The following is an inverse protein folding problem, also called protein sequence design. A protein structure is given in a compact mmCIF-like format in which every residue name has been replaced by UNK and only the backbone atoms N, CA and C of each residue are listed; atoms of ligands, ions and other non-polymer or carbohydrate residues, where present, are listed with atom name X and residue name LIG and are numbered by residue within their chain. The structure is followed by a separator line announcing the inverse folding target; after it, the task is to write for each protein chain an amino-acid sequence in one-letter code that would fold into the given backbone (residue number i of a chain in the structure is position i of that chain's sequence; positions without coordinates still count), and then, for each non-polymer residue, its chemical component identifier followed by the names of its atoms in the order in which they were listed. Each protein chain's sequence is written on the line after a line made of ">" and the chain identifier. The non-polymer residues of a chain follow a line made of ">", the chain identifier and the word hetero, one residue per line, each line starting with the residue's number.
data_IF_196758155227
#
_entry.id   IF_196758155227
#
_cell.length_a   1.000
_cell.length_b   1.000
_cell.length_c   1.000
_cell.angle_alpha   90.00
_cell.angle_beta   90.00
_cell.angle_gamma   90.00
#
_symmetry.space_group_name_H-M   'P 1'
#
loop_
_entity.id
_entity.type
_entity.pdbx_description
1 polymer ?
#
# COMPACT_ATOMS: atom_id res chain seq x y z
N UNK A 1 1.69 -11.44 -15.42
CA UNK A 1 0.53 -11.84 -15.93
C UNK A 1 0.32 -12.50 -16.85
N UNK A 2 -0.14 -14.53 -16.82
CA UNK A 2 -0.32 -14.99 -17.54
C UNK A 2 -1.83 -15.80 -17.33
N UNK A 3 -2.81 -15.85 -18.53
CA UNK A 3 -4.11 -16.89 -17.89
C UNK A 3 -5.41 -15.90 -17.98
N UNK A 4 -6.08 -16.43 -16.80
CA UNK A 4 -7.24 -16.08 -16.32
C UNK A 4 -7.31 -15.30 -16.21
N UNK A 5 -6.30 -14.42 -15.36
CA UNK A 5 -6.49 -12.69 -14.82
C UNK A 5 -6.29 -11.42 -15.70
N UNK A 6 -5.50 -12.01 -16.77
CA UNK A 6 -5.30 -11.25 -17.92
C UNK A 6 -7.04 -10.62 -18.75
N UNK A 7 -7.78 -12.34 -19.11
CA UNK A 7 -9.10 -11.78 -19.02
C UNK A 7 -9.92 -11.15 -18.65
N UNK A 8 -9.71 -11.39 -17.11
CA UNK A 8 -10.83 -10.96 -16.16
C UNK A 8 -10.68 -9.00 -16.38
N UNK A 9 -9.18 -8.53 -16.23
CA UNK A 9 -8.74 -7.23 -16.32
C UNK A 9 -8.94 -6.64 -17.78
N UNK A 10 -9.31 -7.50 -18.85
CA UNK A 10 -9.38 -6.79 -20.14
C UNK A 10 -11.06 -7.11 -20.35
N UNK A 11 -11.69 -7.61 -19.54
CA UNK A 11 -13.20 -7.58 -19.74
C UNK A 11 -14.01 -6.58 -18.57
N UNK A 12 -14.44 -5.34 -18.87
CA UNK A 12 -14.68 -4.37 -18.13
C UNK A 12 -16.02 -4.84 -16.89
N UNK A 13 -16.34 -5.83 -17.47
CA UNK A 13 -17.26 -6.58 -16.36
C UNK A 13 -16.57 -7.55 -15.19
N UNK A 14 -15.76 -8.44 -15.92
CA UNK A 14 -14.74 -8.88 -14.71
C UNK A 14 -14.13 -8.22 -13.83
N UNK A 15 -13.86 -6.95 -14.22
CA UNK A 15 -13.35 -5.92 -13.40
C UNK A 15 -13.23 -5.39 -12.06
N UNK A 16 -15.11 -5.36 -12.17
CA UNK A 16 -15.56 -5.48 -10.67
C UNK A 16 -15.09 -6.51 -10.10
N UNK A 17 -15.09 -7.51 -10.50
CA UNK A 17 -14.33 -9.00 -9.57
C UNK A 17 -12.92 -9.33 -8.77
N UNK A 18 -12.34 -7.92 -9.65
CA UNK A 18 -10.94 -7.12 -8.77
C UNK A 18 -11.47 -6.33 -7.53
N UNK A 19 -12.15 -5.15 -7.79
CA UNK A 19 -12.59 -4.60 -6.51
C UNK A 19 -13.23 -5.75 -5.64
N UNK A 20 -14.02 -6.65 -5.57
CA UNK A 20 -14.99 -7.01 -4.91
C UNK A 20 -13.64 -8.21 -4.19
N UNK A 21 -12.77 -8.36 -4.50
CA UNK A 21 -11.85 -9.12 -4.22
C UNK A 21 -10.70 -8.42 -3.05
N UNK A 22 -10.63 -7.11 -3.70
CA UNK A 22 -9.83 -5.87 -2.96
C UNK A 22 -10.66 -5.66 -1.42
N UNK A 23 -11.91 -5.58 -1.48
CA UNK A 23 -12.69 -5.25 -0.53
C UNK A 23 -12.71 -6.14 0.53
N UNK A 24 -12.27 -7.78 0.07
CA UNK A 24 -12.81 -8.88 0.63
C UNK A 24 -11.11 -9.27 1.57
N UNK A 25 -10.38 -8.83 0.53
CA UNK A 25 -9.20 -9.30 1.32
C UNK A 25 -8.14 -8.22 2.06
N UNK A 26 -8.38 -6.95 1.51
CA UNK A 26 -7.77 -6.02 1.52
C UNK A 26 -6.07 -5.89 1.85
N UNK A 27 -5.39 -6.83 1.28
CA UNK A 27 -4.00 -6.80 1.12
C UNK A 27 -4.19 -7.78 2.59
N UNK A 28 -4.65 -8.27 3.70
CA UNK A 28 -4.43 -8.76 5.02
C UNK A 28 -3.63 -10.03 4.28
N UNK A 29 -3.97 -10.94 3.98
CA UNK A 29 -2.85 -12.21 3.49
C UNK A 29 -1.84 -12.07 3.06
N UNK A 30 -1.38 -11.09 2.24
CA UNK A 30 -0.10 -10.53 1.75
C UNK A 30 1.09 -9.42 3.25
N UNK A 31 0.29 -9.57 3.92
CA UNK A 31 0.80 -8.15 4.74
C UNK A 31 1.74 -8.43 5.72
N UNK A 32 2.66 -7.62 6.40
CA UNK A 32 3.37 -8.52 7.66
C UNK A 32 2.21 -8.38 9.03
N UNK A 33 3.06 -9.47 9.73
CA UNK A 33 2.21 -9.49 10.90
C UNK A 33 1.69 -8.07 11.96
N UNK A 34 2.68 -7.27 11.49
CA UNK A 34 2.11 -5.94 12.05
C UNK A 34 0.75 -5.17 11.88
N UNK A 35 1.07 -5.29 10.37
CA UNK A 35 0.34 -5.00 9.35
C UNK A 35 -1.87 -5.64 9.43
N UNK A 36 -1.18 -7.36 9.42
CA UNK A 36 -2.11 -7.74 9.25
C UNK A 36 -3.14 -7.86 11.00
N UNK A 37 -2.07 -7.67 12.10
CA UNK A 37 -2.78 -7.52 13.31
C UNK A 37 -3.18 -6.13 13.54
N UNK A 38 -2.62 -5.08 13.03
CA UNK A 38 -3.54 -3.30 12.77
C UNK A 38 -4.84 -3.60 12.25
N UNK A 39 -5.05 -4.20 11.04
CA UNK A 39 -6.31 -4.61 10.34
C UNK A 39 -7.47 -4.81 10.96
N UNK A 40 -7.10 -6.13 11.32
CA UNK A 40 -7.75 -7.55 12.29
C UNK A 40 -8.42 -6.54 12.86
N UNK A 41 -7.91 -5.93 14.29
CA UNK A 41 -7.47 -5.09 15.36
C UNK A 41 -8.50 -4.29 15.27
N UNK A 42 -8.28 -3.33 13.84
CA UNK A 42 -9.14 -2.45 13.64
C UNK A 42 -10.75 -2.72 13.21
N UNK A 43 -11.02 -3.57 12.46
CA UNK A 43 -12.37 -4.17 12.00
C UNK A 43 -13.16 -4.50 13.68
N UNK A 44 -12.45 -5.61 14.42
CA UNK A 44 -13.01 -5.96 15.82
C UNK A 44 -13.38 -4.51 16.25
N UNK A 45 -12.44 -3.62 16.34
CA UNK A 45 -12.71 -2.42 17.69
C UNK A 45 -13.90 -1.49 16.72
N UNK A 46 -14.19 -1.17 15.38
CA UNK A 46 -14.84 -0.78 14.66
C UNK A 46 -16.65 -1.45 14.98
N UNK A 47 -16.35 -3.19 14.64
CA UNK A 47 -17.03 -3.95 14.54
C UNK A 47 -18.40 -3.40 16.14
N UNK A 48 -17.36 -3.52 17.41
CA UNK A 48 -17.64 -3.30 18.80
C UNK A 48 -18.59 -1.61 18.36
N UNK A 49 -18.00 -0.89 18.15
CA UNK A 49 -18.67 0.63 17.90
C UNK A 49 -20.04 0.45 17.60
N UNK A 50 -20.03 0.17 16.40
CA UNK A 50 -21.02 0.26 15.40
C UNK A 50 -21.80 -1.43 15.96
N UNK A 51 -21.76 -2.07 16.57
CA UNK A 51 -22.61 -2.99 17.17
C UNK A 51 -23.47 -2.59 18.39
N UNK A 52 -22.78 -1.64 18.88
CA UNK A 52 -23.51 -0.63 20.36
C UNK A 52 -24.58 0.14 19.95
N UNK A 53 -23.89 0.56 18.75
CA UNK A 53 -24.65 1.43 18.34
C UNK A 53 -26.10 0.68 17.50
N UNK A 54 -26.22 0.12 17.16
CA UNK A 54 -27.58 -0.61 16.04
C UNK A 54 -27.72 -1.32 16.96
N UNK A 55 -27.18 -1.75 17.99
CA UNK A 55 -27.88 -2.82 19.06
C UNK A 55 -28.59 -1.91 20.03
N UNK A 56 -28.27 -0.97 21.04
CA UNK A 56 -28.83 -0.09 21.66
C UNK A 56 -29.56 0.83 21.41
N UNK A 57 -29.81 1.47 20.04
CA UNK A 57 -30.93 2.25 19.75
C UNK A 57 -31.76 1.23 19.23
N UNK A 58 -32.03 -0.04 19.29
CA UNK A 58 -33.22 -0.88 19.11
C UNK A 58 -33.23 -1.36 17.47
N UNK A 59 -32.38 -0.94 16.74
CA UNK A 59 -32.76 -1.00 15.29
C UNK A 59 -32.80 -2.41 14.44
N UNK A 60 -32.55 -2.95 14.93
CA UNK A 60 -31.87 -4.27 14.49
C UNK A 60 -31.62 -5.33 15.59
N UNK A 61 -32.30 -6.33 15.77
CA UNK A 61 -32.01 -7.81 16.58
C UNK A 61 -30.66 -8.17 16.67
N UNK A 62 -30.03 -8.80 17.55
CA UNK A 62 -28.41 -9.24 17.87
C UNK A 62 -27.89 -9.70 16.42
N UNK A 63 -28.57 -10.87 15.70
CA UNK A 63 -27.55 -11.01 14.88
C UNK A 63 -27.58 -10.14 13.13
N UNK A 64 -28.41 -9.36 13.45
CA UNK A 64 -28.45 -8.17 12.50
C UNK A 64 -27.20 -7.07 12.63
N UNK A 65 -27.50 -6.67 14.30
CA UNK A 65 -27.22 -5.73 14.40
C UNK A 65 -25.55 -6.21 14.37
N UNK A 66 -24.91 -6.97 14.82
CA UNK A 66 -23.58 -7.83 14.14
C UNK A 66 -23.29 -7.90 13.27
N UNK A 67 -24.22 -8.25 12.03
CA UNK A 67 -23.71 -9.08 10.50
C UNK A 67 -23.25 -7.84 10.17
N UNK A 68 -24.15 -6.28 10.07
CA UNK A 68 -24.34 -5.04 9.65
C UNK A 68 -22.96 -4.19 10.49
N UNK A 69 -22.61 -4.49 11.84
CA UNK A 69 -21.96 -4.05 12.00
C UNK A 69 -20.16 -4.72 11.38
N UNK A 70 -20.24 -5.76 11.47
CA UNK A 70 -18.85 -6.50 10.84
C UNK A 70 -18.70 -5.77 9.67
N UNK A 71 -19.81 -5.77 8.24
CA UNK A 71 -19.91 -4.85 7.00
C UNK A 71 -19.34 -3.83 7.25
N UNK A 72 -19.89 -3.07 8.17
CA UNK A 72 -19.65 -1.78 7.96
C UNK A 72 -18.15 -1.59 8.40
N UNK A 73 -17.88 -1.60 9.53
CA UNK A 73 -16.32 -1.55 10.04
C UNK A 73 -15.44 -2.33 8.72
N UNK A 74 -15.50 -3.35 8.18
CA UNK A 74 -15.05 -4.15 7.31
C UNK A 74 -14.70 -3.16 6.05
N UNK A 75 -15.90 -2.29 5.68
CA UNK A 75 -15.83 -1.60 4.91
C UNK A 75 -14.93 -0.38 4.90
N UNK A 76 -15.44 0.46 6.27
CA UNK A 76 -14.23 1.73 6.50
C UNK A 76 -13.25 1.30 6.69
N UNK A 77 -12.85 0.01 7.42
CA UNK A 77 -11.16 -0.57 6.93
C UNK A 77 -10.85 -0.57 5.76
N UNK A 78 -11.43 -1.03 4.53
CA UNK A 78 -11.36 -1.27 3.70
C UNK A 78 -10.39 0.69 2.92
N UNK A 79 -11.75 1.35 3.36
CA UNK A 79 -11.57 3.15 2.96
C UNK A 79 -10.63 3.49 3.21
N UNK A 80 -10.30 3.45 5.14
CA UNK A 80 -9.24 3.83 5.25
C UNK A 80 -7.82 3.20 4.97
N UNK A 81 -7.58 2.14 4.78
CA UNK A 81 -6.16 1.35 4.76
C UNK A 81 -5.80 0.53 3.71
N UNK A 82 -7.39 0.64 2.21
CA UNK A 82 -6.86 0.67 1.10
C UNK A 82 -6.30 1.80 0.25
N UNK A 83 -5.83 1.85 -0.81
CA UNK A 83 -5.82 2.83 -1.83
C UNK A 83 -6.06 3.03 -2.90
N UNK A 84 -7.39 3.34 -3.07
CA UNK A 84 -8.54 3.41 -4.40
C UNK A 84 -7.94 4.02 -5.41
N UNK A 85 -7.34 4.83 -5.45
CA UNK A 85 -6.22 5.42 -6.86
C UNK A 85 -5.41 3.97 -7.49
N UNK A 86 -4.93 3.35 -6.54
CA UNK A 86 -4.20 1.87 -7.68
C UNK A 86 -5.36 1.45 -7.55
N UNK A 87 -6.64 1.34 -7.45
CA UNK A 87 -7.57 0.30 -8.13
C UNK A 87 -7.72 0.79 -8.93
N UNK A 88 -8.02 2.45 -9.43
CA UNK A 88 -8.72 2.91 -10.26
C UNK A 88 -7.49 2.92 -11.70
N UNK A 89 -6.19 3.08 -11.50
CA UNK A 89 -5.29 3.24 -12.80
C UNK A 89 -4.71 1.67 -12.55
N UNK A 90 -4.66 0.89 -12.28
CA UNK A 90 -3.57 -0.45 -12.11
C UNK A 90 -4.66 -1.87 -12.71
N UNK A 91 -6.18 -1.51 -12.15
CA UNK A 91 -6.77 -2.29 -12.03
C UNK A 91 -7.61 -2.22 -12.75
N UNK A 92 -8.25 -0.75 -13.13
CA UNK A 92 -9.46 -0.72 -13.87
C UNK A 92 -9.30 0.15 -15.45
N UNK A 93 -8.25 0.92 -15.10
CA UNK A 93 -7.59 1.50 -16.34
C UNK A 93 -7.90 2.56 -16.15
N UNK A 94 -8.59 3.09 -15.51
CA UNK A 94 -9.71 4.41 -15.85
C UNK A 94 -9.07 6.05 -15.47
N UNK A 95 -7.58 5.75 -15.24
CA UNK A 95 -6.97 7.32 -15.35
C UNK A 95 -5.84 6.45 -15.53
N UNK A 96 -4.76 7.52 -16.23
CA UNK A 96 -3.21 7.26 -16.64
C UNK A 96 -2.25 8.11 -15.85
N UNK A 97 -1.21 7.58 -15.00
CA UNK A 97 -0.03 7.82 -14.54
C UNK A 97 0.89 9.08 -15.39
N UNK A 98 0.91 10.42 -14.32
CA UNK A 98 2.50 11.03 -14.74
C UNK A 98 2.77 10.81 -14.51
N UNK A 99 4.25 10.56 -15.22
CA UNK A 99 5.58 10.05 -14.66
C UNK A 99 6.50 11.17 -13.75
N UNK A 100 5.83 12.66 -14.77
CA UNK A 100 6.71 13.53 -13.89
C UNK A 100 5.90 13.85 -12.62
N UNK A 101 4.23 14.03 -12.62
CA UNK A 101 3.96 13.66 -11.51
C UNK A 101 4.02 12.87 -10.05
N UNK A 102 4.31 11.56 -10.62
CA UNK A 102 4.62 10.63 -9.64
C UNK A 102 6.56 11.21 -9.22
N UNK A 103 7.39 11.50 -9.81
CA UNK A 103 9.10 12.22 -9.28
C UNK A 103 8.70 12.93 -8.72
N UNK A 104 8.03 14.20 -8.78
CA UNK A 104 7.55 15.67 -8.21
C UNK A 104 6.74 14.82 -6.34
N UNK A 105 6.14 13.76 -6.44
CA UNK A 105 5.28 12.80 -5.53
C UNK A 105 6.30 12.37 -4.31
N UNK A 106 7.27 11.71 -5.36
CA UNK A 106 8.68 10.86 -4.67
C UNK A 106 9.50 12.01 -4.00
N UNK A 107 9.90 13.05 -4.49
CA UNK A 107 10.92 14.32 -3.68
C UNK A 107 10.01 14.71 -3.20
N UNK A 108 8.88 15.24 -2.49
CA UNK A 108 8.21 15.16 -1.45
C UNK A 108 8.13 14.37 -0.52
N UNK A 109 8.00 12.73 -0.48
CA UNK A 109 7.89 11.54 0.12
C UNK A 109 9.55 11.33 0.55
N UNK A 110 10.60 11.99 -0.29
CA UNK A 110 11.64 11.60 0.50
C UNK A 110 11.87 12.46 1.54
N UNK A 111 11.78 13.50 1.65
CA UNK A 111 11.88 14.65 2.03
C UNK A 111 11.32 14.36 3.46
N UNK A 112 10.02 13.47 3.52
CA UNK A 112 8.66 13.19 4.59
C UNK A 112 9.55 12.50 5.39
N UNK A 113 9.94 11.23 4.68
CA UNK A 113 10.63 10.08 5.20
C UNK A 113 12.19 10.30 6.04
N UNK A 114 12.81 11.00 5.04
CA UNK A 114 14.44 11.80 5.88
C UNK A 114 13.85 12.32 7.26
N UNK A 115 12.77 13.05 7.48
CA UNK A 115 12.20 12.69 9.14
C UNK A 115 11.89 12.22 10.18
N UNK A 116 11.96 10.81 9.19
CA UNK A 116 11.56 9.76 10.24
C UNK A 116 12.43 8.55 10.95
N UNK A 117 12.74 9.02 12.38
CA UNK A 117 13.49 7.96 12.87
C UNK A 117 13.12 6.55 12.70
N UNK A 118 12.04 5.65 13.03
CA UNK A 118 11.68 5.20 12.93
C UNK A 118 11.81 4.26 11.87
N UNK A 119 12.58 4.66 10.70
CA UNK A 119 12.36 3.77 9.68
C UNK A 119 14.02 3.22 9.41
N UNK A 120 13.99 2.03 8.64
CA UNK A 120 15.29 1.28 8.77
C UNK A 120 16.03 1.62 6.92
N UNK A 121 14.62 1.18 6.27
CA UNK A 121 15.17 1.67 4.89
C UNK A 121 13.34 2.24 4.27
N UNK A 122 13.17 2.63 3.30
CA UNK A 122 11.95 2.84 2.52
C UNK A 122 13.09 2.91 0.83
N UNK A 123 12.40 1.97 0.51
CA UNK A 123 12.59 1.71 -1.00
C UNK A 123 11.54 1.47 -1.90
N UNK A 124 11.35 1.80 -3.32
CA UNK A 124 10.55 1.47 -4.40
C UNK A 124 11.14 0.23 -5.43
N UNK A 125 10.09 -0.57 -5.94
CA UNK A 125 10.19 -2.31 -6.70
C UNK A 125 9.32 -1.80 -7.46
N UNK A 126 10.07 -2.79 -8.70
CA UNK A 126 8.95 -3.53 -10.03
C UNK A 126 9.18 -2.12 -10.89
N UNK A 127 8.56 -1.95 -11.66
CA UNK A 127 8.53 -1.44 -13.06
C UNK A 127 9.46 -0.01 -13.12
N UNK A 128 9.69 0.90 -12.09
CA UNK A 128 10.38 2.04 -11.59
C UNK A 128 12.24 1.46 -12.04
N UNK A 129 12.17 0.79 -11.59
CA UNK A 129 13.28 0.00 -10.95
C UNK A 129 13.71 -0.42 -12.63
N UNK A 130 13.46 -0.58 -13.73
CA UNK A 130 13.39 -1.20 -14.63
C UNK A 130 13.41 -0.08 -15.64
N UNK A 131 13.26 0.88 -15.43
CA UNK A 131 12.62 2.10 -16.63
C UNK A 131 11.34 1.59 -17.72
N UNK A 132 10.46 0.76 -16.78
CA UNK A 132 9.41 0.44 -17.90
C UNK A 132 8.00 0.96 -17.33
N UNK A 133 7.86 2.17 -16.36
CA UNK A 133 6.91 3.17 -16.58
C UNK A 133 6.01 3.07 -17.25
N UNK A 134 5.08 2.54 -17.41
CA UNK A 134 3.77 2.88 -17.72
C UNK A 134 2.51 3.35 -17.62
N UNK A 135 1.56 4.04 -18.79
CA UNK A 135 0.75 5.19 -18.06
C UNK A 135 -0.38 4.26 -16.97
N UNK A 136 -0.35 2.93 -16.89
CA UNK A 136 -1.22 2.31 -15.98
C UNK A 136 -0.40 1.06 -15.36
N UNK A 137 1.16 1.66 -14.61
CA UNK A 137 1.93 1.07 -13.80
C UNK A 137 1.36 1.51 -12.12
N UNK A 138 1.15 0.32 -10.77
CA UNK A 138 1.63 0.83 -10.11
C UNK A 138 2.58 1.13 -9.44
N UNK A 139 3.32 1.56 -8.35
CA UNK A 139 4.46 2.09 -7.59
C UNK A 139 4.32 0.84 -6.24
N UNK A 140 5.12 0.17 -6.08
CA UNK A 140 5.72 -0.57 -5.22
C UNK A 140 6.52 -0.30 -4.44
N UNK A 141 5.94 -0.08 -2.85
CA UNK A 141 7.21 0.71 -2.37
C UNK A 141 7.23 -0.11 -0.74
N UNK A 142 8.34 -0.13 -0.42
CA UNK A 142 8.66 -0.64 1.17
C UNK A 142 8.71 0.14 1.84
N UNK A 143 8.35 0.38 2.92
CA UNK A 143 8.95 0.58 4.67
C UNK A 143 9.31 -0.33 5.05
N UNK A 144 10.21 -0.55 5.42
CA UNK A 144 11.04 -1.11 6.63
C UNK A 144 11.29 -0.62 8.01
N UNK A 145 10.34 -1.07 8.98
CA UNK A 145 10.66 -0.40 10.12
C UNK A 145 11.48 -0.75 11.03
N UNK A 146 12.00 -0.16 12.29
CA UNK A 146 12.94 -0.40 13.45
C UNK A 146 11.46 -1.22 14.04
N UNK A 147 12.24 -2.40 14.51
CA UNK A 147 11.83 -3.19 15.93
C UNK A 147 10.92 -2.36 17.04
N UNK A 148 10.28 -2.61 17.96
CA UNK A 148 9.39 -2.23 18.69
C UNK A 148 7.87 -1.62 18.41
N UNK A 149 7.17 -1.69 19.31
CA UNK A 149 5.79 -1.24 19.27
C UNK A 149 5.14 0.23 18.91
N UNK A 150 6.31 0.89 19.20
CA UNK A 150 6.21 2.07 18.99
C UNK A 150 6.58 2.60 17.25
N UNK A 151 7.66 1.85 17.09
CA UNK A 151 8.01 2.18 15.39
C UNK A 151 7.14 1.57 14.67
N UNK A 152 6.51 0.25 15.16
CA UNK A 152 4.85 -0.13 14.51
C UNK A 152 3.99 0.96 14.13
N UNK A 153 3.37 1.59 15.19
CA UNK A 153 2.18 2.36 15.79
C UNK A 153 2.59 3.99 14.02
N UNK A 154 3.74 4.07 14.46
CA UNK A 154 4.44 5.05 13.80
C UNK A 154 4.51 4.95 11.85
N UNK A 155 4.71 3.55 11.77
CA UNK A 155 5.14 2.90 10.67
C UNK A 155 3.33 3.11 9.70
N UNK A 156 2.33 2.74 10.83
CA UNK A 156 1.02 2.06 10.25
C UNK A 156 0.53 3.53 10.34
N UNK A 157 0.25 4.73 11.00
CA UNK A 157 -0.12 6.21 11.00
C UNK A 157 0.67 6.62 9.53
N UNK A 158 2.06 6.45 9.55
CA UNK A 158 2.74 7.05 8.12
C UNK A 158 2.26 6.56 6.94
N UNK A 159 1.97 5.34 7.25
CA UNK A 159 1.05 4.47 5.99
C UNK A 159 -0.32 5.22 5.50
N UNK A 160 -0.99 4.73 6.30
CA UNK A 160 -2.37 5.45 6.26
C UNK A 160 -2.13 7.08 5.60
N UNK A 161 -1.71 7.72 6.23
CA UNK A 161 -1.51 8.56 5.77
C UNK A 161 -1.05 9.20 4.39
N UNK A 162 -0.05 8.75 4.03
CA UNK A 162 0.82 8.61 2.52
C UNK A 162 -0.03 8.25 1.70
N UNK A 163 -0.74 7.09 2.21
CA UNK A 163 -1.91 6.14 1.44
C UNK A 163 -2.98 7.14 0.71
N UNK A 164 -3.77 7.91 1.61
CA UNK A 164 -4.56 8.90 1.54
C UNK A 164 -3.91 9.99 0.68
N UNK A 165 -2.84 10.93 0.90
CA UNK A 165 -2.18 11.78 0.13
C UNK A 165 -2.11 11.40 -0.78
N UNK A 166 -1.43 10.04 -1.26
CA UNK A 166 -1.27 9.42 -2.34
C UNK A 166 -2.54 9.49 -3.67
N UNK A 167 -3.63 9.17 -3.25
CA UNK A 167 -5.13 9.08 -3.37
C UNK A 167 -5.26 10.67 -3.84
N UNK A 168 -5.38 11.59 -3.07
CA UNK A 168 -5.56 12.42 -3.22
C UNK A 168 -4.95 13.34 -4.17
N UNK A 169 -3.30 13.11 -4.48
CA UNK A 169 -2.96 13.83 -5.39
C UNK A 169 -2.29 12.92 -6.58
N UNK A 170 -3.69 11.79 -6.98
CA UNK A 170 -3.99 10.90 -7.57
C UNK A 170 -2.90 10.40 -8.45
N UNK A 171 -1.79 9.58 -7.36
CA UNK A 171 -0.77 8.67 -7.37
C UNK A 171 -0.86 7.74 -7.08
N UNK A 172 -0.83 6.18 -7.89
CA UNK A 172 -1.11 4.74 -7.79
C UNK A 172 0.05 4.55 -6.68
N UNK A 173 0.27 4.49 -5.62
CA UNK A 173 1.16 4.42 -4.90
C UNK A 173 0.48 2.96 -4.22
N UNK A 174 1.48 2.11 -3.81
CA UNK A 174 0.71 0.29 -3.27
C UNK A 174 1.77 0.51 -2.16
N UNK A 175 1.41 0.72 -0.67
CA UNK A 175 2.80 0.99 -0.10
C UNK A 175 2.44 0.10 1.18
N UNK A 176 3.59 -0.96 1.51
CA UNK A 176 3.92 -1.82 2.47
C UNK A 176 4.31 -1.48 3.63
N UNK A 177 4.46 -1.98 4.67
CA UNK A 177 4.86 -2.16 5.78
C UNK A 177 5.35 -3.42 6.05
N UNK A 178 7.05 -3.48 6.40
CA UNK A 178 7.56 -5.10 6.75
C UNK A 178 8.23 -4.69 8.00
N UNK A 179 8.16 -5.61 8.94
CA UNK A 179 8.57 -5.47 10.36
C UNK A 179 10.31 -6.14 10.06
N UNK A 180 10.65 -6.47 8.55
CA UNK A 180 11.92 -6.70 8.71
C UNK A 180 12.69 -6.73 7.55
N UNK A 181 13.92 -6.85 7.04
CA UNK A 181 14.46 -6.58 5.63
C UNK A 181 14.18 -7.94 5.03
N UNK A 182 13.68 -9.30 5.20
CA UNK A 182 13.73 -10.49 5.20
C UNK A 182 12.31 -10.51 4.00
N UNK A 183 11.43 -9.95 5.05
CA UNK A 183 10.25 -10.02 4.98
C UNK A 183 9.94 -9.26 3.60
N UNK A 184 10.39 -7.67 3.44
CA UNK A 184 10.59 -6.87 1.81
C UNK A 184 11.29 -7.80 1.32
N UNK A 185 12.09 -8.39 1.19
CA UNK A 185 13.16 -9.51 0.22
C UNK A 185 12.26 -10.14 -0.47
N UNK A 186 11.70 -10.58 0.81
CA UNK A 186 10.76 -12.25 0.10
C UNK A 186 9.75 -11.75 -0.61
N UNK A 187 9.07 -10.26 -0.46
CA UNK A 187 7.74 -10.01 -1.49
C UNK A 187 8.57 -9.69 -2.40
N UNK A 188 9.12 -9.04 -2.88
CA UNK A 188 10.06 -8.27 -4.05
C UNK A 188 11.13 -9.27 -4.60
N UNK A 189 11.85 -10.02 -3.75
CA UNK A 189 12.23 -11.90 -4.34
C UNK A 189 12.69 -10.81 -5.93
N UNK A 190 12.11 -10.47 -7.01
CA UNK A 190 12.14 -10.62 -8.19
C UNK A 190 13.17 -9.73 -8.73
N UNK A 191 13.43 -8.49 -7.59
CA UNK A 191 13.78 -7.08 -7.82
C UNK A 191 15.49 -7.03 -7.34
N UNK A 192 16.75 -6.69 -7.64
CA UNK A 192 17.90 -6.67 -7.48
C UNK A 192 18.42 -5.32 -6.93
N UNK A 193 17.87 -4.51 -7.83
CA UNK A 193 18.18 -2.85 -7.67
C UNK A 193 17.04 -2.28 -7.69
N UNK A 194 16.62 -1.73 -5.89
CA UNK A 194 15.33 -1.26 -5.66
C UNK A 194 15.70 0.29 -5.75
N UNK A 195 15.06 1.46 -5.64
CA UNK A 195 15.05 2.49 -6.22
C UNK A 195 14.86 2.85 -3.92
N UNK A 196 16.10 3.70 -3.86
CA UNK A 196 16.11 3.98 -2.24
C UNK A 196 15.43 5.30 -2.30
N UNK A 197 14.12 5.25 -1.35
CA UNK A 197 13.98 6.65 -1.11
C UNK A 197 14.16 7.45 0.09
N UNK A 198 14.78 6.56 1.14
CA UNK A 198 15.36 7.01 2.91
C UNK A 198 16.29 5.62 2.69
N UNK A 199 17.51 5.55 2.82
CA UNK A 199 18.44 4.87 4.03
C UNK A 199 19.23 5.23 5.03
N UNK A 200 18.90 5.73 6.33
CA UNK A 200 19.20 6.28 7.28
C UNK A 200 20.52 5.85 7.55
N UNK A 201 21.09 4.47 7.83
CA UNK A 201 21.79 3.36 8.53
C UNK A 201 22.42 2.52 7.54
N UNK A 202 22.38 3.09 5.91
CA UNK A 202 22.83 1.98 4.88
C UNK A 202 22.53 0.82 4.97
N UNK A 203 21.40 -0.11 5.75
CA UNK A 203 20.88 -0.92 5.85
C UNK A 203 20.42 -1.36 4.50
N UNK A 204 20.01 -0.91 3.51
CA UNK A 204 19.49 -1.42 2.35
C UNK A 204 20.59 -2.39 1.91
N UNK A 205 21.61 -1.72 1.78
CA UNK A 205 23.28 -2.60 1.40
C UNK A 205 23.28 -3.78 1.65
N UNK A 206 23.27 -4.33 2.74
CA UNK A 206 23.24 -5.45 3.15
C UNK A 206 22.57 -6.39 2.97
N UNK A 207 21.01 -6.27 2.05
CA UNK A 207 20.51 -7.24 1.26
C UNK A 207 20.23 -7.15 0.22
N UNK A 208 20.51 -5.80 -0.73
CA UNK A 208 20.59 -5.47 -2.22
C UNK A 208 21.95 -5.29 -2.46
N UNK A 209 22.80 -6.25 -3.58
CA UNK A 209 23.84 -5.28 -4.04
C UNK A 209 23.84 -4.61 -5.02
N UNK A 210 22.92 -4.26 -5.29
CA UNK A 210 22.85 -2.73 -6.67
C UNK A 210 21.51 -2.23 -6.17
N UNK A 211 21.62 -1.13 -6.19
CA UNK A 211 20.39 0.04 -5.86
C UNK A 211 20.06 1.33 -6.74
N UNK A 212 19.50 2.02 -6.20
CA UNK A 212 18.98 3.09 -7.60
C UNK A 212 18.63 4.07 -6.49
N UNK A 213 19.14 5.46 -6.96
CA UNK A 213 18.93 6.73 -6.44
C UNK A 213 17.36 7.43 -6.81
N UNK A 214 16.73 8.07 -6.54
CA UNK A 214 15.42 8.67 -7.41
C UNK A 214 16.07 9.25 -8.47
N UNK A 215 17.29 10.19 -8.41
CA UNK A 215 17.91 10.45 -9.51
C UNK A 215 18.27 10.01 -11.06
N UNK A 216 18.80 8.72 -10.55
CA UNK A 216 18.70 7.34 -11.57
C UNK A 216 17.48 6.99 -12.13
N UNK A 217 16.57 6.71 -11.30
CA UNK A 217 15.01 6.02 -11.67
C UNK A 217 14.71 7.29 -12.92
N UNK A 218 14.90 8.59 -12.67
CA UNK A 218 14.09 9.61 -13.30
C UNK A 218 14.59 9.09 -14.54
N UNK A 219 15.83 9.65 -14.35
CA UNK A 219 16.69 9.17 -16.17
C UNK A 219 16.31 7.98 -16.48
N UNK A 220 16.16 7.45 -16.19
CA UNK A 220 16.11 5.56 -16.39
C UNK A 220 14.43 5.54 -17.28
N UNK A 221 13.67 6.44 -16.86
CA UNK A 221 12.39 6.17 -16.80
C UNK A 221 11.72 7.48 -17.37
N UNK A 222 13.00 8.48 -18.20
CA UNK A 222 12.95 9.70 -19.44
C UNK A 222 12.10 10.58 -18.54
N UNK A 223 12.51 10.93 -17.59
CA UNK A 223 11.92 12.32 -17.14
C UNK A 223 12.79 13.59 -16.40
N UNK A 224 13.90 13.29 -17.06
CA UNK A 224 14.93 13.95 -17.36
C UNK A 224 15.01 14.73 -18.93
#
# INVERSE_FOLDING_TARGET
>A
MRGIKKKIRNNRFLSWTLIASNWLFQGIPYADKTEQLYKISFTLFFTTIFFLIFYCNAVFGLIHSFLLSLFVAHSVNWYVNGNFYVLLIHRLRFAKLSKVKLFVYFDGLQQRLGKQNWILYCASFGSICRGQLKEYSDIDMSIVRKSGFLNGIKALFFSVVEKKRADWLRVPLELYINDNPDSSKKRFNAENNPVVLCDPYGTISKHYSERLTVAEAKQLNGVL
#
